data_IF_427570483179
#
_entry.id   IF_427570483179
#
_cell.length_a   1.000
_cell.length_b   1.000
_cell.length_c   1.000
_cell.angle_alpha   90.00
_cell.angle_beta   90.00
_cell.angle_gamma   90.00
#
_symmetry.space_group_name_H-M   'P 1'
#
loop_
_entity.id
_entity.type
_entity.pdbx_description
1 polymer ?
#
# COMPACT_ATOMS: atom_id res chain seq x y z
N UNK A 1 7.65 -6.12 9.95
CA UNK A 1 6.93 -5.22 10.79
C UNK A 1 5.47 -5.55 10.87
N UNK A 2 4.68 -5.61 11.79
CA UNK A 2 2.80 -5.18 11.64
C UNK A 2 2.55 -4.36 10.65
N UNK A 3 0.94 -4.81 10.35
CA UNK A 3 0.37 -4.32 9.48
C UNK A 3 0.12 -2.53 9.84
N UNK A 4 -0.26 -2.14 10.79
CA UNK A 4 -0.61 -0.97 11.68
C UNK A 4 0.61 -0.06 11.79
N UNK A 5 1.92 -0.93 11.59
CA UNK A 5 3.28 0.08 11.46
C UNK A 5 3.80 0.14 10.31
N UNK A 6 3.75 -0.43 9.56
CA UNK A 6 4.02 -0.08 7.71
C UNK A 6 2.89 0.73 7.23
N UNK A 7 1.70 0.52 7.55
CA UNK A 7 0.87 1.44 7.49
C UNK A 7 0.79 2.78 7.70
N UNK A 8 1.40 3.28 9.01
CA UNK A 8 1.72 4.59 9.21
C UNK A 8 2.75 5.06 8.27
N UNK A 9 3.83 4.15 7.76
CA UNK A 9 4.36 4.55 7.19
C UNK A 9 4.03 5.00 5.71
N UNK A 10 3.21 4.60 5.26
CA UNK A 10 2.18 4.72 4.26
C UNK A 10 1.73 5.42 3.98
N UNK A 11 0.99 6.27 5.17
CA UNK A 11 0.33 7.36 4.98
C UNK A 11 1.37 8.82 4.86
N UNK A 12 2.39 8.26 5.34
CA UNK A 12 3.48 9.40 4.73
C UNK A 12 4.56 9.41 3.48
N UNK A 13 3.74 8.65 2.61
CA UNK A 13 3.98 8.42 1.03
C UNK A 13 4.70 7.35 0.93
N UNK A 14 5.42 6.73 2.02
CA UNK A 14 5.64 5.75 1.44
C UNK A 14 5.22 4.30 1.11
N UNK A 15 5.58 3.23 0.90
CA UNK A 15 4.99 1.90 0.40
C UNK A 15 5.38 0.77 1.34
N UNK A 16 4.12 -0.05 1.44
CA UNK A 16 4.93 -1.25 2.14
C UNK A 16 4.22 -2.81 1.23
N UNK A 17 5.01 -3.70 1.53
CA UNK A 17 4.46 -5.06 0.74
C UNK A 17 4.80 -5.77 1.75
N UNK A 18 4.56 -7.53 0.94
CA UNK A 18 4.67 -8.68 1.91
C UNK A 18 5.93 -9.06 1.08
N UNK A 19 7.01 -9.91 1.93
CA UNK A 19 7.90 -10.58 1.30
C UNK A 19 8.10 -11.39 0.15
N UNK A 20 7.01 -11.89 0.15
CA UNK A 20 6.53 -13.07 -0.51
C UNK A 20 5.91 -12.74 -1.75
N UNK A 21 5.58 -11.69 -2.17
CA UNK A 21 4.78 -11.06 -3.27
C UNK A 21 5.73 -10.80 -4.10
N UNK A 22 5.55 -10.60 -5.70
CA UNK A 22 6.58 -9.64 -6.75
C UNK A 22 7.32 -8.25 -6.27
N UNK A 23 8.73 -8.13 -6.39
CA UNK A 23 9.12 -7.09 -6.03
C UNK A 23 8.50 -6.25 -7.11
N UNK A 24 7.69 -5.77 -7.83
CA UNK A 24 7.11 -4.80 -8.61
C UNK A 24 5.68 -4.43 -7.65
N UNK A 25 5.38 -5.04 -7.03
CA UNK A 25 4.15 -5.18 -6.13
C UNK A 25 4.27 -4.23 -4.93
N UNK A 26 3.11 -3.41 -4.79
CA UNK A 26 3.63 -2.70 -3.49
C UNK A 26 1.75 -2.10 -2.61
N UNK A 27 1.57 -2.02 -1.75
CA UNK A 27 0.56 -0.76 -1.50
C UNK A 27 1.05 0.59 -1.13
N UNK A 28 0.05 1.13 -1.64
CA UNK A 28 0.18 2.78 -1.78
C UNK A 28 -1.17 3.74 -1.01
N UNK A 29 -0.84 4.62 -0.61
CA UNK A 29 -2.04 5.27 0.16
C UNK A 29 -2.35 6.50 -1.00
N UNK A 30 -3.14 6.52 -1.98
CA UNK A 30 -3.70 7.69 -2.72
C UNK A 30 -4.46 8.54 -2.01
N UNK A 31 -3.81 10.03 -1.71
CA UNK A 31 -4.34 11.21 -1.27
C UNK A 31 -5.18 11.93 -2.05
N UNK A 32 -6.51 12.40 -2.64
CA UNK A 32 -7.15 12.97 -3.50
C UNK A 32 -6.97 14.84 -3.87
N UNK A 33 -6.49 14.65 -5.13
CA UNK A 33 -6.28 16.12 -5.69
C UNK A 33 -7.07 16.58 -6.43
N UNK A 34 -7.11 17.58 -7.30
CA UNK A 34 -8.16 18.30 -7.79
C UNK A 34 -8.31 17.10 -9.60
N UNK A 35 -7.62 16.56 -9.88
CA UNK A 35 -7.77 15.21 -10.87
C UNK A 35 -7.86 13.88 -10.42
N UNK A 36 -8.42 13.60 -9.16
CA UNK A 36 -8.61 12.70 -8.39
C UNK A 36 -10.03 12.25 -8.59
N UNK A 37 -10.57 10.95 -9.30
CA UNK A 37 -12.00 10.82 -9.38
C UNK A 37 -12.23 10.40 -8.27
N UNK A 38 -11.67 10.01 -6.97
CA UNK A 38 -12.13 9.62 -5.56
C UNK A 38 -12.04 10.15 -4.53
N UNK A 39 -12.66 11.20 -3.62
CA UNK A 39 -12.93 11.82 -2.88
C UNK A 39 -12.55 11.85 -1.66
N UNK A 40 -12.18 10.37 -0.97
CA UNK A 40 -11.23 10.37 0.25
C UNK A 40 -10.18 10.11 0.23
N UNK A 41 -9.44 9.69 0.98
CA UNK A 41 -8.16 8.92 0.88
C UNK A 41 -8.36 7.37 1.26
N UNK A 42 -7.14 6.33 -0.31
CA UNK A 42 -7.34 4.79 -0.28
C UNK A 42 -6.53 4.77 0.09
N UNK A 43 -6.04 2.97 -0.14
CA UNK A 43 -5.15 2.06 -0.41
C UNK A 43 -5.63 1.24 -2.27
N UNK A 44 -3.95 1.60 -3.01
CA UNK A 44 -4.20 1.05 -3.91
C UNK A 44 -2.84 -0.15 -4.50
N UNK A 45 -3.11 -0.80 -4.74
CA UNK A 45 -2.10 -1.89 -5.17
C UNK A 45 -1.39 -0.87 -6.10
N UNK A 46 -0.39 -0.77 -6.78
CA UNK A 46 0.26 -0.84 -7.79
C UNK A 46 1.45 -2.10 -8.24
N UNK A 47 1.82 -1.78 -8.84
CA UNK A 47 2.18 -3.34 -9.97
C UNK A 47 2.47 -2.98 -11.97
N UNK A 48 2.93 -4.01 -12.74
CA UNK A 48 3.02 -3.94 -14.15
C UNK A 48 2.18 -3.65 -14.78
N UNK A 49 0.76 -4.01 -13.82
CA UNK A 49 -0.44 -4.34 -14.44
C UNK A 49 -1.18 -2.75 -14.34
N UNK A 50 -0.61 -2.42 -13.99
CA UNK A 50 -1.23 -0.77 -13.39
C UNK A 50 -2.02 -0.84 -11.63
N UNK A 51 -2.77 0.58 -11.48
CA UNK A 51 -3.21 0.69 -10.25
C UNK A 51 -4.48 0.36 -10.19
N UNK A 52 -4.95 -0.56 -8.76
CA UNK A 52 -6.32 -1.09 -8.66
C UNK A 52 -6.70 -0.56 -7.17
N UNK A 53 -7.92 -0.51 -6.48
CA UNK A 53 -8.13 -0.37 -4.88
C UNK A 53 -8.07 -1.56 -4.87
N UNK A 54 -7.28 -1.20 -2.80
CA UNK A 54 -6.63 -2.54 -2.42
C UNK A 54 -6.91 -2.77 -1.11
N UNK A 55 -7.56 -4.07 -0.79
CA UNK A 55 -8.24 -4.32 0.47
C UNK A 55 -7.26 -5.52 1.41
N UNK A 56 -6.64 -4.77 2.59
CA UNK A 56 -6.52 -6.30 2.78
C UNK A 56 -7.23 -7.41 2.95
N UNK A 57 -6.94 -8.49 3.02
CA UNK A 57 -6.77 -10.22 3.48
C UNK A 57 -7.15 -10.34 5.21
N UNK A 58 -7.33 -11.01 5.70
CA UNK A 58 -7.41 -11.43 6.98
C UNK A 58 -5.85 -12.25 7.16
N UNK A 59 -5.34 -12.67 6.55
CA UNK A 59 -3.82 -13.58 6.34
C UNK A 59 -2.71 -12.13 6.34
N UNK A 60 -3.22 -11.25 5.38
CA UNK A 60 -2.39 -10.11 5.21
C UNK A 60 -2.57 -9.09 6.67
N UNK A 61 -3.79 -8.56 6.99
CA UNK A 61 -3.65 -8.13 8.38
C UNK A 61 -2.98 -8.58 9.79
N UNK A 62 -2.84 -9.75 9.68
CA UNK A 62 -2.81 -10.62 11.02
C UNK A 62 -0.65 -11.17 10.16
N UNK A 63 -0.08 -10.45 9.61
CA UNK A 63 1.07 -10.41 9.38
C UNK A 63 2.27 -9.75 10.14
N UNK A 64 3.12 -10.16 10.73
CA UNK A 64 4.49 -9.33 11.21
C UNK A 64 5.21 -9.35 10.23
N UNK A 65 5.20 -9.43 8.70
CA UNK A 65 6.20 -9.24 7.74
C UNK A 65 6.21 -8.35 6.84
N UNK A 66 5.82 -7.01 7.34
CA UNK A 66 5.32 -6.13 6.39
C UNK A 66 6.81 -5.75 6.13
N UNK A 67 7.16 -5.10 5.20
CA UNK A 67 8.23 -4.00 4.75
C UNK A 67 8.11 -3.11 4.06
N UNK A 68 8.35 -1.73 4.59
CA UNK A 68 8.18 -0.79 3.98
C UNK A 68 9.71 0.02 3.18
N UNK A 69 9.07 0.06 1.56
CA UNK A 69 9.78 0.69 0.69
C UNK A 69 9.56 2.11 0.39
N UNK A 70 11.08 2.53 0.10
CA UNK A 70 10.85 4.08 -0.57
C UNK A 70 10.47 4.27 -1.61
N UNK A 71 9.10 4.76 -2.14
CA UNK A 71 8.78 5.18 -3.17
C UNK A 71 9.83 6.24 -3.42
N UNK A 72 10.35 6.38 -5.15
CA UNK A 72 11.54 7.10 -5.19
C UNK A 72 11.07 8.10 -6.23
#
# INVERSE_FOLDING_TARGET
>A
MTFSKAFEEVKHGKAMRLPQWNKDVSIKAQYPDEHSKMTAPYLYVESRFGRVPWKETNIELFSNDWEVVNDG
#
